data_IF_612743508787
#
_entry.id   IF_612743508787
#
_cell.length_a   1.000
_cell.length_b   1.000
_cell.length_c   1.000
_cell.angle_alpha   90.00
_cell.angle_beta   90.00
_cell.angle_gamma   90.00
#
_symmetry.space_group_name_H-M   'P 1'
#
loop_
_entity.id
_entity.type
_entity.pdbx_description
1 polymer ?
#
# COMPACT_ATOMS: atom_id res chain seq x y z
N UNK A 1 14.91 -28.84 -2.10
CA UNK A 1 16.18 -29.11 -2.38
C UNK A 1 17.15 -27.52 -1.09
N UNK A 2 16.97 -27.65 0.22
CA UNK A 2 17.46 -26.46 0.67
C UNK A 2 18.85 -26.23 0.78
N UNK A 3 19.09 -24.92 0.21
CA UNK A 3 20.69 -25.07 0.33
C UNK A 3 21.38 -24.64 1.62
N UNK A 4 21.64 -25.34 2.30
CA UNK A 4 22.43 -24.51 3.58
C UNK A 4 23.62 -23.96 3.53
N UNK A 5 23.38 -22.58 3.57
CA UNK A 5 25.21 -21.73 3.42
C UNK A 5 25.43 -21.85 5.40
N UNK A 6 26.71 -22.19 5.11
CA UNK A 6 27.11 -22.13 6.37
C UNK A 6 28.77 -21.57 6.64
N UNK A 7 27.72 -20.51 7.53
CA UNK A 7 28.84 -19.19 8.23
C UNK A 7 29.86 -19.38 9.33
N UNK A 8 31.08 -19.69 9.63
CA UNK A 8 31.57 -19.83 10.81
C UNK A 8 32.67 -18.76 10.82
N UNK A 9 32.51 -17.58 11.93
CA UNK A 9 33.69 -16.49 12.16
C UNK A 9 33.83 -16.74 13.67
N UNK A 10 35.12 -16.27 13.78
CA UNK A 10 36.03 -16.85 15.00
C UNK A 10 35.47 -15.46 16.10
N UNK A 11 35.04 -16.10 17.09
CA UNK A 11 34.24 -15.32 18.48
C UNK A 11 35.78 -14.67 19.00
N UNK A 12 35.68 -13.14 18.87
CA UNK A 12 36.30 -12.37 20.11
C UNK A 12 36.37 -12.96 20.99
N UNK A 13 37.29 -12.50 22.04
CA UNK A 13 37.41 -13.05 23.63
C UNK A 13 35.73 -12.44 24.20
N UNK A 14 34.78 -12.83 24.15
CA UNK A 14 33.71 -12.49 25.15
C UNK A 14 33.60 -13.47 26.30
N UNK A 15 33.53 -13.20 27.58
CA UNK A 15 33.57 -13.81 28.48
C UNK A 15 32.13 -14.26 29.23
N UNK A 16 31.28 -13.89 28.15
CA UNK A 16 29.41 -13.78 28.41
C UNK A 16 28.91 -14.64 27.63
N UNK A 17 28.87 -15.96 28.05
CA UNK A 17 28.43 -17.19 27.08
C UNK A 17 26.73 -16.74 26.96
N UNK A 18 26.57 -16.13 28.19
CA UNK A 18 24.90 -15.56 28.17
C UNK A 18 24.77 -14.28 27.94
N UNK A 19 25.20 -13.40 26.92
CA UNK A 19 24.65 -12.55 26.20
C UNK A 19 23.66 -12.43 25.18
N UNK A 20 22.27 -12.59 25.50
CA UNK A 20 21.18 -12.63 25.33
C UNK A 20 21.29 -11.40 24.02
N UNK A 21 21.69 -11.50 22.71
CA UNK A 21 21.66 -9.98 21.95
C UNK A 21 20.29 -9.38 22.44
N UNK A 22 20.29 -8.00 22.43
CA UNK A 22 19.07 -7.20 22.03
C UNK A 22 18.36 -7.45 21.15
N UNK A 23 18.72 -7.37 19.69
CA UNK A 23 18.16 -7.98 18.89
C UNK A 23 17.43 -9.04 18.88
N UNK A 24 17.71 -10.31 19.24
CA UNK A 24 17.39 -11.39 19.32
C UNK A 24 15.93 -11.46 20.32
N UNK A 25 16.63 -11.07 21.34
CA UNK A 25 15.70 -10.73 22.02
C UNK A 25 13.84 -10.43 21.41
N UNK A 26 14.28 -8.63 20.81
CA UNK A 26 13.04 -8.47 19.52
C UNK A 26 12.66 -9.54 19.06
N UNK A 27 13.19 -10.42 17.95
CA UNK A 27 13.22 -11.76 16.87
C UNK A 27 12.13 -12.43 17.85
N UNK A 28 12.52 -12.71 18.89
CA UNK A 28 12.24 -14.09 19.71
C UNK A 28 10.88 -13.51 19.81
N UNK A 29 10.23 -12.46 20.83
CA UNK A 29 9.08 -12.01 21.15
C UNK A 29 8.07 -12.30 19.58
N UNK A 30 8.37 -12.00 18.79
CA UNK A 30 7.74 -12.59 17.73
C UNK A 30 7.30 -13.47 17.17
N UNK A 31 8.60 -14.52 17.24
CA UNK A 31 8.40 -16.29 17.31
C UNK A 31 7.67 -16.77 18.09
N UNK A 32 7.46 -16.17 19.62
CA UNK A 32 6.94 -16.56 20.40
C UNK A 32 5.32 -16.14 20.38
N UNK A 33 5.15 -15.02 20.01
CA UNK A 33 3.57 -14.29 19.21
C UNK A 33 3.05 -14.90 18.61
N UNK A 34 3.90 -15.41 16.99
CA UNK A 34 3.23 -16.26 16.33
C UNK A 34 3.03 -17.66 16.55
N UNK A 35 4.08 -18.48 17.83
CA UNK A 35 3.88 -19.31 17.97
C UNK A 35 2.47 -19.56 18.47
N UNK A 36 2.56 -18.85 19.76
CA UNK A 36 0.74 -18.56 20.48
C UNK A 36 -0.23 -18.63 19.28
N UNK A 37 -0.04 -17.84 17.88
CA UNK A 37 -1.20 -17.36 17.29
C UNK A 37 -1.27 -19.06 16.18
N UNK A 38 -0.70 -19.58 16.22
CA UNK A 38 -1.15 -20.98 15.79
C UNK A 38 -1.80 -22.34 16.65
N UNK A 39 -1.83 -21.45 17.88
CA UNK A 39 -2.89 -22.28 18.76
C UNK A 39 -4.38 -22.51 17.76
N UNK A 40 -4.95 -23.68 18.29
CA UNK A 40 -6.57 -23.78 17.21
C UNK A 40 -7.30 -23.12 17.80
N UNK A 41 -7.47 -22.01 18.67
CA UNK A 41 -8.52 -21.04 19.49
C UNK A 41 -7.56 -19.88 19.17
N UNK A 42 -6.77 -19.64 18.22
CA UNK A 42 -5.93 -18.32 17.79
C UNK A 42 -6.63 -18.02 16.48
N UNK A 43 -5.76 -18.66 15.76
CA UNK A 43 -5.98 -18.66 14.10
C UNK A 43 -7.25 -18.83 13.41
N UNK A 44 -8.03 -19.38 13.97
CA UNK A 44 -9.63 -19.63 13.93
C UNK A 44 -10.64 -19.26 14.60
N UNK A 45 -10.37 -18.47 15.27
CA UNK A 45 -11.21 -17.44 15.88
C UNK A 45 -12.14 -18.08 16.76
N UNK A 46 -11.98 -19.07 17.21
CA UNK A 46 -12.73 -20.30 18.43
C UNK A 46 -12.39 -19.90 20.02
N UNK A 47 -11.75 -18.33 19.79
CA UNK A 47 -11.71 -18.41 21.61
C UNK A 47 -12.71 -16.78 21.51
N UNK A 48 -12.87 -16.51 23.17
CA UNK A 48 -13.48 -15.39 23.40
C UNK A 48 -12.67 -14.28 22.83
N UNK A 49 -13.80 -13.25 22.78
CA UNK A 49 -13.62 -11.83 21.99
C UNK A 49 -12.07 -11.10 23.02
N UNK A 50 -11.93 -11.12 24.38
CA UNK A 50 -11.12 -10.50 25.10
C UNK A 50 -9.75 -10.96 24.53
N UNK A 51 -9.84 -12.32 24.82
CA UNK A 51 -8.94 -13.32 24.35
C UNK A 51 -8.28 -12.82 22.86
N UNK A 52 -9.03 -12.59 22.06
CA UNK A 52 -8.81 -12.34 20.79
C UNK A 52 -8.06 -10.95 20.58
N UNK A 53 -8.71 -10.11 21.42
CA UNK A 53 -7.84 -8.81 21.38
C UNK A 53 -6.44 -8.84 22.15
N UNK A 54 -6.53 -9.59 23.22
CA UNK A 54 -4.72 -9.80 23.87
C UNK A 54 -4.14 -10.62 22.71
N UNK A 55 -4.45 -11.30 21.88
CA UNK A 55 -3.72 -11.88 20.83
C UNK A 55 -3.08 -11.06 19.72
N UNK A 56 -3.89 -9.82 19.40
CA UNK A 56 -3.87 -9.24 18.31
C UNK A 56 -2.97 -8.11 19.22
N UNK A 57 -3.26 -7.34 20.31
CA UNK A 57 -1.90 -6.56 21.36
C UNK A 57 -0.68 -7.38 21.15
N UNK A 58 -0.87 -8.79 21.66
CA UNK A 58 0.46 -9.29 21.82
C UNK A 58 1.52 -8.98 20.54
N UNK A 59 0.69 -9.68 19.36
CA UNK A 59 0.85 -9.98 17.98
C UNK A 59 1.43 -8.42 17.59
N UNK A 60 0.47 -7.45 17.86
CA UNK A 60 1.30 -5.83 17.24
C UNK A 60 2.84 -5.47 17.97
N UNK A 61 2.66 -5.76 19.41
CA UNK A 61 3.18 -5.34 20.08
C UNK A 61 4.87 -5.94 19.60
N UNK A 62 4.80 -7.10 19.46
CA UNK A 62 5.62 -7.60 19.21
C UNK A 62 6.14 -7.79 17.62
N UNK A 63 5.32 -7.56 16.85
CA UNK A 63 5.58 -7.35 15.35
C UNK A 63 6.31 -5.47 15.83
N UNK A 64 5.95 -4.98 16.02
CA UNK A 64 6.60 -3.35 16.07
C UNK A 64 7.97 -3.64 17.02
N UNK A 65 8.49 -4.25 18.01
CA UNK A 65 9.21 -4.81 18.16
C UNK A 65 10.31 -5.24 17.51
N UNK A 66 9.96 -5.89 16.04
CA UNK A 66 10.83 -6.37 15.25
C UNK A 66 11.12 -5.12 14.26
N UNK A 67 10.13 -4.51 13.90
CA UNK A 67 10.55 -3.73 12.80
C UNK A 67 12.09 -2.49 13.55
N UNK A 68 11.72 -2.57 14.80
CA UNK A 68 13.40 -1.65 15.25
C UNK A 68 14.56 -2.79 14.46
N UNK A 69 14.35 -4.01 14.86
CA UNK A 69 15.57 -4.97 14.05
C UNK A 69 15.43 -4.72 12.85
N UNK A 70 14.53 -4.56 11.67
CA UNK A 70 14.87 -4.45 10.42
C UNK A 70 15.28 -3.12 9.72
N UNK A 71 14.61 -2.02 11.07
CA UNK A 71 15.40 -0.58 10.71
C UNK A 71 16.81 -0.68 10.96
N UNK A 72 17.19 -0.94 11.80
CA UNK A 72 18.67 -1.56 12.06
C UNK A 72 19.49 -1.80 11.20
N UNK A 73 18.86 -3.56 10.42
CA UNK A 73 19.55 -4.14 9.57
C UNK A 73 19.33 -3.29 8.37
N UNK A 74 18.34 -2.57 8.43
CA UNK A 74 18.62 -1.53 6.99
C UNK A 74 19.57 -0.43 6.50
N UNK A 75 19.84 0.06 8.27
CA UNK A 75 21.21 1.41 8.34
C UNK A 75 22.57 0.29 7.84
N UNK A 76 22.79 -0.84 8.60
CA UNK A 76 23.90 -1.64 8.14
C UNK A 76 24.15 -2.24 6.69
N UNK A 77 22.53 -2.31 5.84
CA UNK A 77 22.72 -3.25 5.26
C UNK A 77 22.79 -2.06 3.56
N UNK A 78 22.21 -0.93 4.14
CA UNK A 78 22.36 0.75 3.09
C UNK A 78 22.90 1.39 2.90
N UNK A 79 24.30 1.26 2.47
CA UNK A 79 25.15 2.26 2.30
C UNK A 79 24.67 4.08 2.54
N UNK A 80 24.81 4.74 3.02
CA UNK A 80 24.66 5.92 2.96
C UNK A 80 22.85 5.97 3.46
N UNK A 81 22.19 5.02 4.04
CA UNK A 81 20.70 5.57 4.73
C UNK A 81 20.73 6.71 5.52
N UNK A 82 22.16 6.47 7.02
CA UNK A 82 21.64 7.21 7.48
C UNK A 82 21.97 8.96 7.12
N UNK A 83 22.61 9.09 6.25
CA UNK A 83 22.94 10.46 5.87
C UNK A 83 21.78 10.98 4.86
N UNK A 84 21.00 9.78 4.13
CA UNK A 84 20.09 10.09 3.56
C UNK A 84 18.76 10.77 4.56
N UNK A 85 18.55 9.78 5.27
CA UNK A 85 17.47 9.93 6.76
C UNK A 85 17.88 11.00 7.98
N UNK A 86 19.09 11.63 7.66
CA UNK A 86 19.41 12.47 8.85
C UNK A 86 19.57 11.58 10.04
N UNK A 87 19.97 10.03 10.14
CA UNK A 87 19.49 9.27 11.11
C UNK A 87 18.20 8.93 11.45
N UNK A 88 17.01 9.10 11.13
CA UNK A 88 16.01 8.90 11.51
C UNK A 88 15.55 7.28 10.64
N UNK A 89 15.18 6.50 11.85
CA UNK A 89 14.47 5.17 11.38
C UNK A 89 13.57 5.27 10.50
N UNK A 90 13.76 4.62 9.40
CA UNK A 90 12.46 3.97 8.56
C UNK A 90 11.37 3.96 9.27
N UNK A 91 10.21 4.66 8.59
CA UNK A 91 8.76 3.87 9.08
C UNK A 91 7.87 3.38 8.42
N UNK A 92 7.33 2.38 9.23
CA UNK A 92 6.65 1.26 8.66
C UNK A 92 5.27 1.84 8.57
N UNK A 93 4.95 1.40 6.84
CA UNK A 93 3.29 1.81 6.44
C UNK A 93 2.14 0.48 6.69
N UNK A 94 2.17 0.31 8.13
CA UNK A 94 1.33 -0.84 8.50
C UNK A 94 -0.13 -0.55 7.87
N UNK A 95 -0.62 -0.01 7.88
CA UNK A 95 -1.70 0.65 7.82
C UNK A 95 -2.18 1.37 6.28
N UNK A 96 -1.39 0.99 5.22
CA UNK A 96 -1.55 0.74 3.84
C UNK A 96 -3.33 0.17 3.08
N UNK A 97 -3.46 -0.59 3.90
CA UNK A 97 -4.74 -1.14 3.62
C UNK A 97 -5.96 -0.11 3.83
N UNK A 98 -5.97 0.50 4.69
CA UNK A 98 -6.60 1.72 4.72
C UNK A 98 -6.27 3.14 3.93
N UNK A 99 -5.08 3.41 3.58
CA UNK A 99 -4.69 4.28 2.83
C UNK A 99 -3.92 5.23 3.73
N UNK A 100 -3.56 4.74 4.65
CA UNK A 100 -2.62 5.64 6.00
C UNK A 100 -1.14 4.88 6.17
N UNK A 101 -0.44 6.31 5.58
CA UNK A 101 1.32 6.31 6.22
C UNK A 101 1.66 7.43 6.90
N UNK A 102 2.14 7.47 7.94
CA UNK A 102 2.50 8.51 8.89
C UNK A 102 3.27 9.15 7.68
N UNK A 103 4.66 8.62 7.09
CA UNK A 103 6.10 9.01 6.40
C UNK A 103 5.06 9.68 4.98
N UNK A 104 3.86 10.04 4.75
CA UNK A 104 3.82 10.24 3.47
C UNK A 104 2.06 11.42 4.49
N UNK A 105 1.69 11.11 5.41
CA UNK A 105 0.91 11.74 5.62
C UNK A 105 1.36 13.38 6.08
N UNK A 106 0.11 14.73 5.30
CA UNK A 106 0.04 16.25 5.34
C UNK A 106 1.15 16.46 4.53
N UNK A 107 1.83 17.21 4.68
CA UNK A 107 2.91 18.09 3.82
C UNK A 107 4.49 17.27 3.62
N UNK A 108 4.39 16.07 4.39
CA UNK A 108 5.51 15.57 4.62
C UNK A 108 6.30 15.19 2.97
N UNK A 109 6.08 14.61 2.23
CA UNK A 109 6.46 14.61 0.99
C UNK A 109 6.48 15.36 0.20
N UNK A 110 6.34 16.88 0.64
CA UNK A 110 6.81 18.37 -0.38
C UNK A 110 7.93 18.80 -0.70
N UNK A 111 8.34 19.37 -1.59
CA UNK A 111 9.52 20.00 -0.80
C UNK A 111 9.20 21.36 -1.12
N UNK A 112 10.40 22.25 -0.10
CA UNK A 112 10.67 23.08 0.18
C UNK A 112 10.82 24.31 -1.20
N UNK A 113 10.56 25.59 -0.51
CA UNK A 113 10.84 26.69 -1.81
C UNK A 113 12.39 26.31 -2.31
N UNK A 114 13.15 25.64 -1.51
CA UNK A 114 14.75 25.80 -1.54
C UNK A 114 14.96 23.93 -2.51
N UNK A 115 13.82 23.51 -2.53
CA UNK A 115 13.86 22.27 -3.72
C UNK A 115 14.42 21.14 -2.99
N UNK A 116 13.97 21.46 -0.87
CA UNK A 116 14.89 20.25 -0.43
C UNK A 116 13.66 20.06 0.35
N UNK A 117 13.29 17.93 0.55
CA UNK A 117 12.15 17.69 1.37
C UNK A 117 11.96 16.15 0.26
N UNK A 118 10.89 15.77 0.40
CA UNK A 118 10.82 14.75 -0.12
C UNK A 118 10.86 13.21 1.02
N UNK A 119 10.26 12.38 0.60
CA UNK A 119 10.71 10.92 1.15
C UNK A 119 11.26 9.89 0.50
N UNK A 120 11.73 9.01 1.27
CA UNK A 120 13.07 7.75 0.72
C UNK A 120 11.28 6.75 0.77
N UNK A 121 11.41 5.53 -0.37
CA UNK A 121 10.39 4.85 -0.12
C UNK A 121 11.54 3.40 -0.02
N UNK A 122 11.44 2.31 0.90
CA UNK A 122 12.19 1.03 0.69
C UNK A 122 11.86 0.08 0.61
N UNK A 123 11.72 -0.47 -0.66
CA UNK A 123 10.92 -2.19 -0.53
C UNK A 123 12.01 -2.98 -0.46
N UNK A 124 11.81 -4.08 0.20
CA UNK A 124 12.77 -5.14 0.51
C UNK A 124 12.17 -6.16 -0.21
N UNK A 125 12.58 -7.23 -0.87
CA UNK A 125 12.00 -8.23 -1.34
C UNK A 125 12.71 -9.75 -0.29
N UNK A 126 11.96 -10.05 -0.14
CA UNK A 126 12.23 -11.90 1.00
C UNK A 126 12.36 -12.67 -0.27
N UNK A 127 12.22 -12.89 -1.00
CA UNK A 127 11.86 -13.74 -2.21
C UNK A 127 13.78 -14.17 -2.93
N UNK A 128 13.52 -15.49 -2.76
CA UNK A 128 14.65 -16.22 -3.70
C UNK A 128 15.39 -15.96 -4.97
N UNK A 129 13.65 -15.03 -5.55
CA UNK A 129 14.34 -14.22 -7.31
C UNK A 129 13.52 -13.26 -7.31
N UNK A 130 14.03 -12.67 -8.66
CA UNK A 130 13.72 -11.58 -9.36
C UNK A 130 12.41 -10.65 -8.91
N UNK A 131 11.92 -10.20 -8.78
CA UNK A 131 10.32 -9.43 -8.60
C UNK A 131 10.13 -8.55 -9.76
N UNK A 132 10.10 -8.86 -10.72
CA UNK A 132 9.31 -8.04 -12.54
C UNK A 132 8.24 -7.13 -12.42
N UNK A 133 7.65 -7.92 -11.52
CA UNK A 133 6.49 -6.70 -10.94
C UNK A 133 5.89 -6.83 -10.01
N UNK A 134 5.75 -5.43 -9.22
CA UNK A 134 4.83 -5.55 -7.98
C UNK A 134 4.93 -4.08 -7.67
N UNK A 135 3.49 -3.98 -7.29
CA UNK A 135 2.28 -2.96 -7.48
C UNK A 135 2.48 -2.14 -6.27
N UNK A 136 2.97 -0.76 -5.88
CA UNK A 136 3.27 -0.49 -4.92
C UNK A 136 1.98 0.79 -4.57
N UNK A 137 1.11 0.95 -3.58
CA UNK A 137 0.10 2.44 -2.91
C UNK A 137 0.90 2.87 -2.39
N UNK A 138 1.25 4.42 -2.37
CA UNK A 138 1.73 4.89 -1.58
C UNK A 138 0.54 6.45 -1.32
N UNK A 139 0.18 6.30 -0.33
CA UNK A 139 -1.43 7.53 0.51
C UNK A 139 -0.57 8.99 0.58
N UNK A 140 -0.83 9.48 0.25
CA UNK A 140 -0.73 11.08 -0.20
C UNK A 140 -1.13 12.31 -0.03
N UNK A 141 -1.06 13.69 0.31
CA UNK A 141 -2.14 14.49 0.65
C UNK A 141 -2.13 15.94 -0.42
N UNK A 142 -2.58 15.89 -1.45
CA UNK A 142 -3.06 16.89 -2.65
C UNK A 142 -3.82 17.85 -2.12
N UNK A 143 -3.85 18.91 -2.09
CA UNK A 143 -4.60 20.00 -2.39
C UNK A 143 -5.75 19.64 -3.31
N UNK A 144 -7.02 20.02 -3.25
CA UNK A 144 -7.58 18.87 -4.71
C UNK A 144 -7.81 20.59 -5.26
N UNK A 145 -7.72 21.54 -5.09
CA UNK A 145 -7.65 23.28 -5.54
C UNK A 145 -6.03 23.08 -6.67
N UNK A 146 -5.31 22.01 -6.19
CA UNK A 146 -3.97 22.18 -7.06
C UNK A 146 -3.99 20.77 -7.86
N UNK A 147 -4.53 19.89 -7.68
CA UNK A 147 -3.64 18.70 -8.38
C UNK A 147 -3.33 18.21 -9.66
N UNK A 148 -4.19 19.42 -10.38
CA UNK A 148 -3.56 19.32 -11.96
C UNK A 148 -2.33 20.32 -11.96
N UNK A 149 -1.86 21.31 -10.80
CA UNK A 149 -0.88 21.70 -10.87
C UNK A 149 0.40 21.49 -10.00
N UNK A 150 0.01 20.65 -9.33
CA UNK A 150 1.16 19.74 -8.32
C UNK A 150 1.92 18.76 -8.93
N UNK A 151 3.10 18.83 -9.40
CA UNK A 151 4.19 18.31 -9.57
C UNK A 151 4.49 17.09 -9.07
N UNK A 152 4.54 15.56 -9.50
CA UNK A 152 4.99 14.28 -8.38
C UNK A 152 6.21 14.34 -9.64
N UNK A 153 7.24 14.19 -8.23
CA UNK A 153 8.82 13.30 -8.78
C UNK A 153 8.51 12.06 -7.92
N UNK A 154 9.05 10.96 -9.02
CA UNK A 154 9.59 9.72 -8.07
C UNK A 154 10.27 8.89 -9.07
N UNK A 155 11.06 8.82 -8.02
CA UNK A 155 12.62 8.32 -9.14
C UNK A 155 13.25 6.98 -8.46
N UNK A 156 13.21 5.92 -9.18
CA UNK A 156 14.07 4.71 -8.75
C UNK A 156 15.65 5.16 -8.86
N UNK A 157 16.39 4.95 -6.99
CA UNK A 157 17.70 5.20 -7.09
C UNK A 157 18.61 4.72 -7.68
N UNK A 158 18.45 3.60 -7.76
CA UNK A 158 19.17 2.86 -8.66
C UNK A 158 19.42 2.81 -10.03
N UNK A 159 18.92 3.83 -10.64
CA UNK A 159 18.91 4.09 -11.88
C UNK A 159 19.39 5.72 -11.76
N UNK A 160 21.05 5.05 -12.13
CA UNK A 160 21.74 6.17 -12.44
C UNK A 160 21.50 7.96 -13.70
N UNK A 161 20.53 7.12 -14.45
CA UNK A 161 19.68 8.35 -15.52
C UNK A 161 18.56 8.98 -14.61
N UNK A 162 18.49 8.80 -12.97
CA UNK A 162 17.68 9.56 -12.55
C UNK A 162 16.46 10.21 -12.87
N UNK A 163 16.00 8.98 -14.01
CA UNK A 163 14.69 9.32 -14.58
C UNK A 163 13.24 8.59 -13.78
N UNK A 164 12.46 9.92 -14.22
CA UNK A 164 10.95 9.60 -13.85
C UNK A 164 10.29 8.80 -13.78
N UNK A 165 9.74 7.80 -12.79
CA UNK A 165 9.26 6.50 -12.59
C UNK A 165 8.00 6.65 -13.40
N UNK A 166 7.28 5.42 -14.40
CA UNK A 166 5.79 5.78 -14.40
C UNK A 166 5.14 5.39 -13.03
N UNK A 167 3.50 6.43 -12.96
CA UNK A 167 2.48 6.36 -11.95
C UNK A 167 1.34 6.70 -12.18
N UNK A 168 0.80 6.45 -11.47
CA UNK A 168 -0.63 6.64 -11.53
C UNK A 168 -1.48 7.20 -10.45
N UNK A 169 -1.90 8.35 -10.63
CA UNK A 169 -2.47 8.93 -8.97
C UNK A 169 -4.20 8.15 -9.23
N UNK A 170 -4.29 8.21 -8.08
CA UNK A 170 -5.66 8.02 -7.92
C UNK A 170 -6.61 8.35 -6.50
N UNK A 171 -7.59 9.33 -6.67
CA UNK A 171 -7.99 9.93 -5.69
C UNK A 171 -8.60 8.17 -4.77
N UNK A 172 -8.77 8.90 -3.33
CA UNK A 172 -8.74 7.57 -2.04
C UNK A 172 -10.30 7.59 -2.33
N UNK A 173 -11.03 6.39 -2.16
CA UNK A 173 -12.54 6.08 -2.37
C UNK A 173 -13.29 6.34 -0.97
N UNK A 174 -14.40 7.23 -1.39
CA UNK A 174 -15.37 7.27 -0.40
C UNK A 174 -15.06 6.68 0.69
N UNK A 175 -15.38 4.93 0.49
CA UNK A 175 -15.85 3.78 1.18
C UNK A 175 -14.51 3.97 2.12
N UNK A 176 -13.12 4.21 1.52
CA UNK A 176 -11.89 4.08 2.52
C UNK A 176 -11.86 5.25 3.07
N UNK A 177 -12.21 6.60 2.73
CA UNK A 177 -12.03 7.91 3.62
C UNK A 177 -13.45 7.96 4.98
N UNK A 178 -14.29 6.92 4.71
CA UNK A 178 -15.19 6.84 5.86
C UNK A 178 -14.89 5.74 6.68
N UNK A 179 -13.85 4.59 6.79
CA UNK A 179 -13.43 4.02 7.64
C UNK A 179 -12.94 4.78 8.87
N UNK A 180 -13.59 4.36 9.97
CA UNK A 180 -13.18 5.15 11.64
C UNK A 180 -12.17 5.66 11.92
N UNK A 181 -11.01 4.77 12.03
CA UNK A 181 -9.64 4.70 11.87
C UNK A 181 -8.99 6.22 11.18
N UNK A 182 -9.42 6.63 10.04
CA UNK A 182 -8.97 7.72 9.01
C UNK A 182 -10.13 8.91 9.75
N UNK A 183 -10.61 8.76 10.33
CA UNK A 183 -11.73 10.02 11.15
C UNK A 183 -10.81 11.15 12.27
N UNK A 184 -9.53 10.89 11.88
CA UNK A 184 -8.54 12.25 12.56
C UNK A 184 -7.91 13.21 11.75
N UNK A 185 -7.95 13.98 12.71
CA UNK A 185 -7.01 15.09 11.63
C UNK A 185 -5.50 15.39 11.67
N UNK A 186 -5.16 14.06 12.30
CA UNK A 186 -3.77 13.67 11.78
C UNK A 186 -3.95 12.84 10.32
N UNK A 187 -4.84 12.53 9.86
CA UNK A 187 -4.80 11.63 8.50
C UNK A 187 -5.50 12.52 7.52
N UNK A 188 -4.80 12.91 6.32
CA UNK A 188 -5.04 13.63 5.74
C UNK A 188 -4.95 13.33 4.06
N UNK A 189 -4.56 12.38 3.41
CA UNK A 189 -4.27 12.03 2.41
C UNK A 189 -5.38 11.71 1.92
N UNK A 190 -5.55 12.23 0.69
CA UNK A 190 -7.02 12.14 -0.23
C UNK A 190 -6.33 11.37 -1.28
N UNK A 191 -5.26 11.19 -1.65
CA UNK A 191 -4.64 10.67 -2.60
C UNK A 191 -3.55 9.49 -2.89
N UNK A 192 -3.54 8.52 -3.89
CA UNK A 192 -2.74 7.18 -3.41
C UNK A 192 -1.99 7.60 -5.01
N UNK A 193 -0.69 6.90 -4.86
CA UNK A 193 0.49 6.80 -6.24
C UNK A 193 0.35 6.05 -6.07
N UNK A 194 0.31 5.02 -7.00
CA UNK A 194 0.60 3.78 -7.27
C UNK A 194 1.94 3.50 -8.61
N UNK A 195 2.73 2.72 -8.50
CA UNK A 195 3.63 2.59 -9.54
C UNK A 195 4.35 1.30 -9.12
N UNK A 196 4.92 0.48 -10.26
CA UNK A 196 5.69 -0.42 -10.54
C UNK A 196 7.11 -0.49 -10.28
N UNK A 197 7.38 -1.31 -8.96
CA UNK A 197 8.60 -0.99 -8.23
C UNK A 197 10.13 -1.49 -9.77
N UNK A 198 9.20 -2.25 -10.83
CA UNK A 198 10.61 -2.45 -11.94
C UNK A 198 10.02 -1.66 -13.17
N UNK A 199 8.76 -0.86 -13.67
CA UNK A 199 8.60 -0.14 -14.31
C UNK A 199 9.52 0.56 -15.99
N UNK A 200 10.55 1.36 -14.97
CA UNK A 200 12.04 2.27 -15.62
C UNK A 200 13.42 1.63 -14.95
N UNK A 201 13.55 0.58 -14.15
CA UNK A 201 14.55 0.01 -13.17
C UNK A 201 14.69 -1.18 -13.53
N UNK A 202 15.61 -1.82 -13.13
CA UNK A 202 16.30 -3.52 -12.69
C UNK A 202 14.81 -3.69 -12.10
N UNK A 203 14.35 -5.04 -11.80
CA UNK A 203 13.67 -5.70 -11.07
C UNK A 203 14.01 -5.54 -9.39
N UNK A 204 13.52 -5.68 -8.52
CA UNK A 204 14.06 -5.65 -7.07
C UNK A 204 14.99 -7.54 -6.84
N UNK A 205 15.75 -7.36 -6.76
CA UNK A 205 16.94 -8.22 -6.09
C UNK A 205 16.67 -9.09 -5.27
N UNK A 206 16.54 -10.75 -5.83
CA UNK A 206 16.65 -11.77 -4.20
C UNK A 206 17.04 -10.84 -3.21
N UNK A 207 15.99 -11.11 -1.66
CA UNK A 207 16.44 -10.83 -0.62
C UNK A 207 17.09 -9.69 -0.20
N UNK A 208 16.48 -8.75 -0.97
CA UNK A 208 17.43 -7.75 -1.05
C UNK A 208 16.94 -6.21 -1.21
N UNK A 209 16.89 -5.03 -1.01
CA UNK A 209 16.24 -3.65 -0.80
C UNK A 209 16.20 -2.77 -1.84
N UNK A 210 15.36 -2.16 -2.56
CA UNK A 210 15.20 -0.94 -3.85
C UNK A 210 14.51 -0.08 -2.97
N UNK A 211 15.09 1.19 -3.82
CA UNK A 211 14.90 2.09 -2.88
C UNK A 211 14.82 3.27 -4.04
N UNK A 212 13.46 4.65 -3.57
CA UNK A 212 12.62 5.12 -3.88
C UNK A 212 12.91 6.34 -3.91
N UNK A 213 12.53 7.58 -4.48
CA UNK A 213 12.48 9.08 -3.77
C UNK A 213 11.62 9.21 -4.09
N UNK A 214 10.48 10.17 -3.59
CA UNK A 214 9.06 10.57 -3.79
C UNK A 214 8.86 12.02 -3.41
N UNK A 215 8.70 13.01 -4.17
CA UNK A 215 8.34 14.42 -3.77
C UNK A 215 7.16 14.81 -4.63
N UNK A 216 6.84 16.04 -3.72
CA UNK A 216 5.71 16.65 -4.29
C UNK A 216 6.20 18.42 -4.52
N UNK A 217 6.13 18.57 -5.64
CA UNK A 217 6.50 20.12 -5.88
C UNK A 217 5.01 20.77 -5.78
N UNK A 218 4.85 22.06 -4.94
CA UNK A 218 4.21 22.87 -4.62
C UNK A 218 4.18 23.88 -6.00
N UNK A 219 2.93 24.21 -6.61
CA UNK A 219 2.44 24.82 -7.77
C UNK A 219 2.74 26.38 -7.25
N UNK A 220 4.03 26.43 -7.78
CA UNK A 220 4.63 28.43 -8.07
C UNK A 220 3.60 29.42 -7.81
N UNK A 221 3.07 30.29 -7.31
CA UNK A 221 1.94 31.25 -7.24
C UNK A 221 1.84 31.74 -8.36
N UNK A 222 0.29 31.75 -8.27
CA UNK A 222 -1.02 31.52 -9.32
C UNK A 222 -0.22 32.60 -9.85
N UNK A 223 -0.17 33.15 -11.35
CA UNK A 223 -0.42 34.63 -11.69
C UNK A 223 -1.85 34.65 -11.80
N UNK A 224 -2.18 35.92 -11.96
CA UNK A 224 -3.58 36.54 -11.96
C UNK A 224 -4.50 35.86 -13.42
N UNK A 225 -3.61 35.46 -14.21
CA UNK A 225 -4.86 35.01 -15.53
C UNK A 225 -5.64 33.48 -15.19
N UNK A 226 -5.15 32.75 -14.11
CA UNK A 226 -5.75 31.41 -14.07
C UNK A 226 -6.77 30.99 -12.93
N UNK A 227 -7.36 31.81 -13.30
CA UNK A 227 -9.38 31.71 -12.63
C UNK A 227 -9.80 31.22 -14.00
N UNK A 228 -9.91 29.70 -14.18
CA UNK A 228 -10.15 29.01 -15.27
C UNK A 228 -11.26 27.90 -14.43
N UNK A 229 -12.07 27.19 -14.57
CA UNK A 229 -12.79 25.90 -14.53
C UNK A 229 -12.77 25.22 -13.11
N UNK A 230 -13.28 25.31 -11.95
CA UNK A 230 -13.48 24.15 -10.95
C UNK A 230 -14.73 22.56 -11.51
N UNK A 231 -13.88 22.49 -12.09
CA UNK A 231 -14.39 20.64 -12.31
C UNK A 231 -13.93 19.90 -11.55
N UNK A 232 -15.28 18.68 -11.40
CA UNK A 232 -15.31 17.63 -10.09
C UNK A 232 -14.33 16.85 -10.67
N UNK A 233 -12.95 17.01 -9.69
CA UNK A 233 -12.05 16.22 -9.73
C UNK A 233 -12.01 14.86 -8.84
N UNK A 234 -13.31 14.32 -8.54
CA UNK A 234 -13.86 13.28 -8.21
C UNK A 234 -13.67 11.95 -9.75
N UNK A 235 -13.27 12.84 -10.63
CA UNK A 235 -13.63 11.43 -11.82
C UNK A 235 -11.73 11.29 -11.99
N UNK A 236 -12.06 9.91 -12.96
CA UNK A 236 -10.94 9.39 -13.37
C UNK A 236 -10.35 10.02 -14.80
N UNK A 237 -10.94 10.71 -15.41
CA UNK A 237 -10.57 11.48 -16.16
C UNK A 237 -9.43 12.84 -15.97
N UNK A 238 -10.14 13.34 -14.83
CA UNK A 238 -9.04 14.87 -14.35
C UNK A 238 -7.88 14.21 -13.69
N UNK A 239 -7.58 12.94 -13.50
CA UNK A 239 -6.61 12.18 -12.61
C UNK A 239 -5.51 11.80 -13.87
N UNK A 240 -6.18 11.58 -14.75
CA UNK A 240 -5.28 10.81 -15.65
C UNK A 240 -3.92 11.46 -16.19
N UNK A 241 -4.64 12.71 -16.44
CA UNK A 241 -3.56 13.96 -17.01
C UNK A 241 -2.04 13.78 -16.39
N UNK A 242 -2.40 14.07 -14.65
CA UNK A 242 -0.85 13.75 -14.21
C UNK A 242 -0.56 12.51 -13.78
N UNK A 243 -1.39 11.30 -14.28
CA UNK A 243 -0.60 10.29 -14.32
C UNK A 243 0.54 10.26 -15.60
N UNK A 244 1.68 9.97 -15.24
CA UNK A 244 2.50 9.56 -16.14
C UNK A 244 2.39 7.70 -16.24
N UNK A 245 1.88 7.66 -16.71
CA UNK A 245 0.36 6.35 -17.37
C UNK A 245 1.65 5.56 -18.07
N UNK A 246 1.88 3.67 -17.40
CA UNK A 246 2.43 2.96 -18.11
C UNK A 246 1.84 2.40 -19.45
N UNK A 247 1.94 2.31 -20.30
CA UNK A 247 0.99 1.96 -21.30
C UNK A 247 0.90 0.20 -20.98
N UNK A 248 -0.11 -0.48 -19.85
CA UNK A 248 -0.36 -1.55 -20.82
C UNK A 248 -0.88 -2.19 -21.56
N UNK A 249 -0.59 -2.54 -22.68
CA UNK A 249 -1.33 -3.15 -23.94
C UNK A 249 -1.70 -4.81 -23.01
N UNK A 250 -2.77 -4.61 -22.83
CA UNK A 250 -3.58 -6.02 -22.97
C UNK A 250 -3.61 -7.00 -24.31
N UNK A 251 -2.85 -7.64 -24.16
CA UNK A 251 -2.70 -8.57 -25.10
C UNK A 251 -3.98 -9.73 -25.27
N UNK A 252 -5.11 -9.48 -25.59
CA UNK A 252 -6.18 -10.41 -25.56
C UNK A 252 -5.35 -11.05 -26.69
N UNK A 253 -5.39 -12.10 -26.65
CA UNK A 253 -5.48 -12.92 -27.73
C UNK A 253 -6.33 -13.73 -27.95
N UNK A 254 -7.39 -12.98 -28.85
CA UNK A 254 -8.47 -13.55 -29.45
C UNK A 254 -7.99 -14.48 -30.92
N UNK A 255 -8.52 -15.90 -30.38
CA UNK A 255 -8.27 -17.08 -31.23
C UNK A 255 -9.43 -16.67 -32.44
N UNK A 256 -9.35 -16.23 -33.14
CA UNK A 256 -10.42 -15.95 -34.33
C UNK A 256 -10.36 -16.96 -35.20
N UNK A 257 -10.95 -17.81 -35.16
CA UNK A 257 -11.76 -18.44 -36.21
C UNK A 257 -12.51 -17.45 -37.34
N UNK A 258 -11.97 -18.20 -38.98
CA UNK A 258 -12.37 -16.84 -40.01
C UNK A 258 -13.48 -16.22 -40.36
N UNK A 259 -13.45 -15.81 -40.90
CA UNK A 259 -14.75 -14.66 -41.93
C UNK A 259 -16.37 -14.77 -41.37
N UNK A 260 -16.62 -13.06 -41.94
CA UNK A 260 -17.05 -12.51 -43.01
C UNK A 260 -17.08 -11.00 -42.71
N UNK A 261 -17.55 -9.95 -43.77
CA UNK A 261 -17.31 -8.98 -43.53
C UNK A 261 -18.35 -8.03 -43.08
N UNK A 262 -17.93 -6.66 -42.92
CA UNK A 262 -18.74 -5.03 -42.97
C UNK A 262 -19.38 -4.65 -41.93
N UNK A 263 -19.66 -4.02 -41.28
CA UNK A 263 -19.54 -2.82 -41.49
C UNK A 263 -19.02 -1.34 -40.03
N UNK A 264 -18.54 -0.48 -40.96
CA UNK A 264 -18.19 0.53 -40.22
C UNK A 264 -19.31 1.23 -39.12
N UNK A 265 -19.43 1.71 -37.27
CA UNK A 265 -19.97 2.24 -37.26
C UNK A 265 -19.33 2.85 -35.43
N UNK A 266 -20.02 3.96 -35.37
CA UNK A 266 -19.29 4.75 -34.93
C UNK A 266 -19.43 3.80 -33.29
N UNK A 267 -18.77 4.46 -31.81
CA UNK A 267 -18.12 4.27 -31.00
C UNK A 267 -19.44 4.89 -30.00
N UNK A 268 -20.20 4.09 -29.65
CA UNK A 268 -21.36 5.08 -28.96
C UNK A 268 -21.48 4.45 -27.16
N UNK A 269 -21.65 4.86 -25.83
CA UNK A 269 -21.32 4.40 -24.52
C UNK A 269 -22.42 3.59 -23.78
N UNK A 270 -22.13 2.18 -23.44
CA UNK A 270 -22.91 1.28 -22.83
C UNK A 270 -23.10 -0.12 -22.31
N UNK A 271 -22.06 -0.12 -21.82
CA UNK A 271 -22.72 -1.36 -20.79
C UNK A 271 -21.92 -2.09 -19.96
N UNK A 272 -21.90 -0.93 -19.09
CA UNK A 272 -21.65 -1.25 -17.45
C UNK A 272 -23.27 -2.15 -17.12
N UNK A 273 -23.08 -3.31 -16.83
CA UNK A 273 -23.61 -4.43 -16.04
C UNK A 273 -23.92 -5.99 -17.12
N UNK A 274 -23.20 -6.44 -16.97
CA UNK A 274 -22.87 -8.09 -16.97
C UNK A 274 -21.46 -8.75 -16.63
N UNK A 275 -21.03 -8.42 -15.95
CA UNK A 275 -19.58 -9.48 -15.64
C UNK A 275 -19.14 -9.23 -13.85
N UNK A 276 -20.54 -9.72 -13.13
CA UNK A 276 -20.20 -10.11 -12.01
C UNK A 276 -21.55 -10.87 -11.53
N UNK A 277 -21.59 -11.86 -12.33
CA UNK A 277 -22.02 -13.59 -11.45
C UNK A 277 -21.41 -14.43 -12.17
N UNK A 278 -20.05 -14.47 -11.94
CA UNK A 278 -19.59 -16.27 -11.56
C UNK A 278 -18.26 -16.32 -10.73
N UNK A 279 -18.81 -15.87 -9.79
CA UNK A 279 -17.43 -16.49 -8.91
C UNK A 279 -18.19 -16.21 -7.32
N UNK A 280 -19.08 -16.47 -6.98
CA UNK A 280 -20.17 -17.08 -6.02
C UNK A 280 -20.67 -18.15 -5.51
N UNK A 281 -20.01 -19.33 -6.14
CA UNK A 281 -20.44 -20.91 -6.08
C UNK A 281 -19.54 -21.77 -5.73
N UNK A 282 -19.13 -21.68 -4.61
CA UNK A 282 -18.50 -22.54 -3.20
C UNK A 282 -18.80 -22.11 -1.90
N UNK A 283 -19.39 -22.96 -1.32
CA UNK A 283 -20.05 -23.16 0.17
C UNK A 283 -21.15 -22.21 0.40
N UNK A 284 -22.33 -22.73 0.58
CA UNK A 284 -23.20 -22.41 1.41
C UNK A 284 -24.22 -23.76 1.41
N UNK A 285 -24.49 -24.56 2.33
CA UNK A 285 -25.66 -25.22 2.55
C UNK A 285 -25.73 -25.26 4.29
N UNK A 286 -26.12 -24.17 4.46
CA UNK A 286 -27.63 -24.62 5.83
C UNK A 286 -28.82 -23.08 5.74
N UNK A 287 -29.58 -23.79 5.89
CA UNK A 287 -30.75 -22.82 6.14
C UNK A 287 -30.55 -21.91 7.41
N UNK A 288 -31.25 -20.42 7.53
CA UNK A 288 -31.64 -19.42 8.03
C UNK A 288 -33.22 -18.89 7.23
N UNK A 289 -34.01 -19.32 7.42
CA UNK A 289 -35.13 -19.13 6.98
C UNK A 289 -35.90 -17.67 8.10
N UNK A 290 -35.94 -16.40 7.95
CA UNK A 290 -36.38 -15.30 8.53
C UNK A 290 -37.39 -15.07 7.68
N UNK A 291 -38.59 -14.46 8.00
CA UNK A 291 -40.03 -14.14 8.04
C UNK A 291 -39.80 -12.21 8.09
N UNK A 292 -40.54 -11.60 6.80
CA UNK A 292 -40.62 -10.35 7.22
C UNK A 292 -41.62 -9.98 7.55
N UNK A 293 -42.12 -9.06 8.32
CA UNK A 293 -43.64 -8.33 8.69
C UNK A 293 -43.97 -7.65 7.91
N UNK A 294 -45.41 -8.01 7.31
CA UNK A 294 -46.48 -6.98 6.12
C UNK A 294 -47.06 -6.85 6.96
N UNK A 295 -48.24 -5.41 7.00
CA UNK A 295 -48.57 -4.45 8.12
C UNK A 295 -49.86 -4.90 7.95
N UNK A 296 -50.51 -4.71 9.40
CA UNK A 296 -51.92 -4.72 9.61
C UNK A 296 -53.31 -4.83 8.84
N UNK A 297 -54.24 -5.14 9.68
CA UNK A 297 -55.69 -4.29 9.41
C UNK A 297 -56.66 -4.99 10.48
N UNK A 298 -57.22 -3.68 10.44
CA UNK A 298 -58.31 -3.05 11.74
C UNK A 298 -59.15 -3.91 12.49
N UNK A 299 -58.83 -3.33 13.62
CA UNK A 299 -60.34 -3.40 14.77
C UNK A 299 -61.32 -4.55 15.32
N UNK A 300 -61.81 -4.63 16.42
CA UNK A 300 -61.87 -3.50 17.51
C UNK A 300 -61.88 -3.59 18.86
N UNK A 301 -61.70 -2.60 19.70
CA UNK A 301 -61.91 -2.75 21.08
C UNK A 301 -63.17 -3.14 21.94
N UNK A 302 -62.92 -3.79 23.25
CA UNK A 302 -63.61 -3.83 24.47
C UNK A 302 -63.05 -3.98 25.48
N UNK A 303 -63.39 -3.60 26.29
CA UNK A 303 -63.09 -3.23 27.90
C UNK A 303 -61.72 -4.42 28.46
#
# INVERSE_FOLDING_TARGET
>A
MYQVNVFANRVAKSSNHGYKDPKEAMVDKLRQALGVMQHHDAVTGTEKQHVANDYALTLSVASKSCQTVIADAMFDLIPNLRSMTGGENPVFCDLLNISLCEATEGWKPYLNARGEGGVYIFVYNPTGWNLWSSWIRVPVYIDQSQVTRTGVILKDLRDISQKQLPYQLLPITDRTMQIPERKSSRYLANMEILFNIAAAGPPASPTGFTTFYLALKQPSRPQLSDFAFFEDFTSCSGVARLSQTTTLSLNVHIISEPSSSLEKQDCLPSLANTFFDELAAASTTKEARALCPQGFPNVPRIS
#
